data_IF_443447152553
#
_entry.id   IF_443447152553
#
_cell.length_a   1.000
_cell.length_b   1.000
_cell.length_c   1.000
_cell.angle_alpha   90.00
_cell.angle_beta   90.00
_cell.angle_gamma   90.00
#
_symmetry.space_group_name_H-M   'P 1'
#
loop_
_entity.id
_entity.type
_entity.pdbx_description
1 polymer ?
#
# COMPACT_ATOMS: atom_id res chain seq x y z
N UNK A 1 3.86 -20.34 7.59
CA UNK A 1 3.20 -20.41 8.54
C UNK A 1 1.70 -19.95 7.76
N UNK A 2 0.37 -20.15 8.14
CA UNK A 2 -1.15 -19.96 7.45
C UNK A 2 -1.43 -19.65 9.00
N UNK A 3 -1.89 -18.40 9.38
CA UNK A 3 -2.99 -18.22 10.67
C UNK A 3 -4.35 -17.95 9.68
N UNK A 4 -5.31 -18.21 10.87
CA UNK A 4 -6.68 -17.77 10.33
C UNK A 4 -7.29 -18.65 8.86
N UNK A 5 -6.84 -20.27 8.91
CA UNK A 5 -7.06 -20.61 7.55
C UNK A 5 -8.49 -20.88 7.31
N UNK A 6 -9.21 -21.48 8.40
CA UNK A 6 -10.37 -21.67 8.98
C UNK A 6 -11.46 -20.34 8.17
N UNK A 7 -11.94 -19.97 7.04
CA UNK A 7 -12.82 -18.92 6.61
C UNK A 7 -14.23 -19.57 7.51
N UNK A 8 -14.86 -18.48 8.09
CA UNK A 8 -16.17 -18.64 8.82
C UNK A 8 -17.09 -17.42 8.16
N UNK A 9 -16.32 -16.66 7.69
CA UNK A 9 -17.01 -15.41 7.13
C UNK A 9 -17.31 -14.00 7.89
N UNK A 10 -17.01 -14.46 9.13
CA UNK A 10 -16.93 -13.47 10.79
C UNK A 10 -15.85 -13.23 10.90
N UNK A 11 -14.85 -14.13 10.70
CA UNK A 11 -13.20 -13.28 11.54
C UNK A 11 -12.67 -12.49 10.98
N UNK A 12 -12.62 -12.38 9.84
CA UNK A 12 -12.47 -11.50 8.63
C UNK A 12 -12.46 -9.62 9.16
N UNK A 13 -13.88 -10.08 9.60
CA UNK A 13 -14.29 -8.60 10.27
C UNK A 13 -14.12 -8.36 11.52
N UNK A 14 -13.86 -8.92 12.19
CA UNK A 14 -13.65 -9.16 13.84
C UNK A 14 -12.03 -9.67 14.52
N UNK A 15 -11.46 -10.36 13.45
CA UNK A 15 -10.09 -10.12 14.49
C UNK A 15 -9.18 -10.80 13.41
N UNK A 16 -9.22 -11.02 12.18
CA UNK A 16 -8.18 -11.59 11.28
C UNK A 16 -8.32 -10.41 10.66
N UNK A 17 -7.33 -10.52 8.81
CA UNK A 17 -7.06 -9.66 7.54
C UNK A 17 -6.37 -8.38 7.82
N UNK A 18 -6.07 -7.81 6.91
CA UNK A 18 -5.79 -6.45 6.59
C UNK A 18 -6.13 -5.38 7.69
N UNK A 19 -7.51 -5.46 8.04
CA UNK A 19 -8.18 -4.60 8.85
C UNK A 19 -7.99 -4.76 10.32
N UNK A 20 -7.30 -5.57 11.20
CA UNK A 20 -6.99 -6.49 11.83
C UNK A 20 -4.97 -7.43 12.07
N UNK A 21 -4.36 -6.29 11.87
CA UNK A 21 -3.16 -6.60 11.43
C UNK A 21 -2.37 -7.08 12.71
N UNK A 22 -2.71 -6.66 14.15
CA UNK A 22 -1.81 -6.75 15.34
C UNK A 22 -1.79 -8.26 15.59
N UNK A 23 -2.86 -9.52 15.70
CA UNK A 23 -2.50 -10.39 15.45
C UNK A 23 -0.66 -11.32 15.15
N UNK A 24 -1.08 -10.59 13.55
CA UNK A 24 0.08 -10.97 12.44
C UNK A 24 1.47 -10.38 13.07
N UNK A 25 1.40 -8.85 13.47
CA UNK A 25 2.64 -8.29 14.13
C UNK A 25 2.80 -8.97 15.40
N UNK A 26 2.68 -9.68 16.17
CA UNK A 26 2.66 -10.39 17.31
C UNK A 26 3.67 -11.28 16.54
N UNK A 27 2.94 -12.39 15.87
CA UNK A 27 2.98 -13.48 15.43
C UNK A 27 4.45 -13.43 14.41
N UNK A 28 4.89 -12.78 13.57
CA UNK A 28 5.64 -12.36 13.16
C UNK A 28 7.11 -12.39 13.93
N UNK A 29 7.15 -11.24 14.97
CA UNK A 29 8.28 -11.07 16.06
C UNK A 29 8.36 -12.60 16.80
N UNK A 30 7.00 -12.99 17.27
CA UNK A 30 7.44 -14.15 18.30
C UNK A 30 8.36 -15.48 17.35
N UNK A 31 7.87 -15.69 16.19
CA UNK A 31 8.23 -16.61 15.67
C UNK A 31 9.48 -16.52 14.73
N UNK A 32 10.01 -14.90 14.79
CA UNK A 32 11.30 -14.79 13.87
C UNK A 32 11.17 -14.36 12.46
N UNK A 33 10.01 -14.60 11.91
CA UNK A 33 9.66 -14.30 10.99
C UNK A 33 10.34 -13.42 10.13
N UNK A 34 10.76 -13.25 8.67
CA UNK A 34 11.06 -12.57 7.64
C UNK A 34 9.89 -11.70 6.94
N UNK A 35 9.00 -11.97 7.47
CA UNK A 35 7.83 -11.14 6.80
C UNK A 35 6.45 -11.46 6.96
N UNK A 36 5.51 -10.87 7.16
CA UNK A 36 4.17 -11.29 7.28
C UNK A 36 2.83 -10.84 6.36
N UNK A 37 1.87 -11.20 5.55
CA UNK A 37 1.25 -10.20 5.07
C UNK A 37 0.14 -10.88 4.96
N UNK A 38 -0.92 -10.03 4.70
CA UNK A 38 -2.55 -9.49 5.56
C UNK A 38 -3.09 -9.45 4.78
N UNK A 39 -4.54 -10.19 4.33
CA UNK A 39 -5.38 -9.78 2.80
C UNK A 39 -6.79 -9.66 3.58
N UNK A 40 -7.24 -8.58 2.84
CA UNK A 40 -8.67 -8.47 3.34
C UNK A 40 -10.10 -9.60 2.77
N UNK A 41 -11.08 -9.40 2.66
CA UNK A 41 -12.08 -10.65 2.47
C UNK A 41 -12.35 -11.23 1.34
N UNK A 42 -11.78 -10.20 -0.01
CA UNK A 42 -11.56 -10.82 -1.29
C UNK A 42 -10.15 -10.63 -2.32
N UNK A 43 -9.27 -10.29 -0.70
CA UNK A 43 -7.88 -10.63 -1.24
C UNK A 43 -7.57 -9.52 -2.46
N UNK A 44 -8.18 -8.51 -2.62
CA UNK A 44 -7.99 -7.04 -3.58
C UNK A 44 -6.88 -6.01 -3.09
N UNK A 45 -6.60 -6.41 -1.62
CA UNK A 45 -5.50 -5.61 -0.51
C UNK A 45 -4.82 -6.56 0.32
N UNK A 46 -3.14 -6.29 0.14
CA UNK A 46 -2.56 -6.72 0.57
C UNK A 46 -1.83 -5.73 1.98
N UNK A 47 -1.30 -5.64 3.07
CA UNK A 47 -0.53 -5.31 4.32
C UNK A 47 0.46 -6.22 4.60
N UNK A 48 1.88 -5.50 4.55
CA UNK A 48 2.89 -6.17 5.51
C UNK A 48 3.30 -6.21 6.80
N UNK A 49 3.78 -6.80 7.08
CA UNK A 49 4.65 -6.88 8.24
C UNK A 49 5.77 -7.40 8.28
N UNK A 50 6.93 -6.45 8.80
CA UNK A 50 8.03 -6.22 8.58
C UNK A 50 8.61 -7.35 10.10
N UNK A 51 9.85 -7.61 9.86
CA UNK A 51 10.95 -8.65 10.67
C UNK A 51 10.72 -7.99 12.14
N UNK A 52 10.47 -6.76 12.20
CA UNK A 52 10.10 -6.08 13.44
C UNK A 52 9.08 -5.80 14.35
N UNK A 53 7.78 -6.28 13.34
CA UNK A 53 6.73 -6.31 13.35
C UNK A 53 5.44 -4.99 13.13
N UNK A 54 6.26 -4.24 12.46
CA UNK A 54 5.91 -3.28 12.03
C UNK A 54 4.95 -3.27 10.37
N UNK A 55 3.70 -2.25 10.47
CA UNK A 55 3.41 -2.32 9.41
C UNK A 55 3.75 -1.42 7.83
N UNK A 56 3.56 -2.42 7.29
CA UNK A 56 4.21 -1.79 6.19
C UNK A 56 2.72 -1.81 5.21
N UNK A 57 2.25 -0.56 5.14
CA UNK A 57 0.95 -0.55 4.00
C UNK A 57 1.17 -0.09 3.14
N UNK A 58 -0.34 -0.07 2.43
CA UNK A 58 0.15 0.68 0.56
C UNK A 58 1.13 1.69 -0.18
N UNK A 59 1.03 2.69 1.24
CA UNK A 59 1.94 3.97 0.81
C UNK A 59 3.19 3.00 0.93
N UNK A 60 3.57 2.87 1.75
CA UNK A 60 5.29 2.06 2.05
C UNK A 60 5.59 0.96 0.72
N UNK A 61 4.29 0.07 0.65
CA UNK A 61 4.63 -1.05 -0.85
C UNK A 61 4.51 0.20 -2.06
N UNK A 62 3.88 1.15 -2.30
CA UNK A 62 4.18 2.02 -3.62
C UNK A 62 5.39 2.23 -3.35
N UNK A 63 6.09 2.77 -2.45
CA UNK A 63 7.63 3.68 -2.20
C UNK A 63 8.61 2.51 -2.64
N UNK A 64 8.47 1.39 -1.89
CA UNK A 64 9.18 0.03 -2.21
C UNK A 64 9.19 -0.50 -4.11
N UNK A 65 8.34 -0.53 -4.37
CA UNK A 65 8.04 -1.22 -5.59
C UNK A 65 8.52 -0.03 -6.17
N UNK A 66 8.12 1.11 -6.23
CA UNK A 66 8.30 2.33 -6.83
C UNK A 66 9.81 2.58 -7.43
N UNK A 67 10.37 3.11 -6.25
CA UNK A 67 11.97 2.94 -6.32
C UNK A 67 12.67 1.52 -7.10
N UNK A 68 12.36 0.47 -6.47
CA UNK A 68 12.72 -1.25 -7.27
C UNK A 68 12.56 -0.49 -9.01
N UNK A 69 11.34 -0.32 -8.99
CA UNK A 69 11.36 -0.21 -10.90
C UNK A 69 11.86 0.21 -11.30
N UNK A 70 11.97 2.05 -10.81
CA UNK A 70 12.88 3.29 -11.14
C UNK A 70 14.05 2.41 -11.54
N UNK A 71 15.00 2.18 -10.62
CA UNK A 71 16.24 1.72 -10.51
C UNK A 71 16.92 0.56 -11.46
N UNK A 72 15.91 0.05 -12.34
CA UNK A 72 15.60 -1.20 -13.18
C UNK A 72 15.23 -0.68 -15.30
N UNK A 73 14.99 0.53 -14.23
CA UNK A 73 14.29 1.48 -15.86
C UNK A 73 13.21 0.71 -16.55
N UNK A 74 12.64 0.58 -15.17
CA UNK A 74 11.10 0.25 -15.39
C UNK A 74 9.78 0.47 -14.94
N UNK A 75 10.51 1.43 -14.36
CA UNK A 75 8.96 2.53 -14.39
C UNK A 75 8.17 3.76 -15.27
N UNK A 76 7.34 2.74 -15.98
CA UNK A 76 6.82 3.99 -17.04
C UNK A 76 6.87 5.36 -16.59
N UNK A 77 7.02 6.05 -17.56
CA UNK A 77 6.74 7.45 -17.33
C UNK A 77 7.27 8.13 -15.44
N UNK A 78 8.36 7.31 -15.21
CA UNK A 78 8.69 7.93 -13.82
C UNK A 78 7.52 7.56 -13.07
N UNK A 79 6.51 7.52 -12.80
CA UNK A 79 5.72 8.30 -12.09
C UNK A 79 4.67 6.84 -11.01
N UNK A 80 4.60 7.26 -9.94
CA UNK A 80 3.45 6.29 -9.66
C UNK A 80 2.07 6.98 -9.26
N UNK A 81 1.00 6.34 -9.58
CA UNK A 81 -0.50 6.92 -9.13
C UNK A 81 -0.67 6.70 -7.83
N UNK A 82 -1.11 7.57 -7.05
CA UNK A 82 -1.83 7.47 -5.81
C UNK A 82 -2.85 8.23 -5.50
N UNK A 83 -3.58 8.58 -4.44
CA UNK A 83 -4.17 9.02 -3.63
C UNK A 83 -4.06 10.05 -3.00
N UNK A 84 -5.18 10.99 -2.61
CA UNK A 84 -5.14 12.30 -1.92
C UNK A 84 -5.08 11.86 -0.45
N UNK A 85 -5.35 10.29 0.09
CA UNK A 85 -5.30 10.05 1.07
C UNK A 85 -4.22 9.43 1.74
N UNK A 86 -2.93 9.29 1.36
CA UNK A 86 -1.92 8.85 0.99
C UNK A 86 -0.95 9.59 2.37
N UNK A 87 -0.01 9.63 2.90
CA UNK A 87 0.63 10.04 3.80
C UNK A 87 1.74 10.89 3.05
N UNK A 88 1.57 12.34 3.62
CA UNK A 88 3.14 13.15 3.47
C UNK A 88 4.37 12.56 2.85
N UNK A 89 4.67 11.61 3.89
CA UNK A 89 6.30 11.27 3.73
C UNK A 89 6.47 10.16 2.34
N UNK A 90 4.87 10.03 2.03
CA UNK A 90 5.11 9.09 0.69
C UNK A 90 5.42 9.99 -0.60
N UNK A 91 5.49 11.29 -0.18
CA UNK A 91 5.43 12.12 -1.49
C UNK A 91 7.01 13.00 -1.08
N UNK A 92 7.40 13.35 -0.44
CA UNK A 92 8.74 13.41 0.14
C UNK A 92 9.61 12.37 -0.13
N UNK A 93 9.34 11.06 0.24
CA UNK A 93 10.14 10.15 -0.07
C UNK A 93 10.33 10.26 -1.69
N UNK A 94 9.35 10.10 -2.60
CA UNK A 94 9.07 10.05 -4.24
C UNK A 94 9.73 11.43 -4.76
N UNK A 95 9.72 12.41 -4.11
CA UNK A 95 10.59 13.97 -4.55
C UNK A 95 12.17 13.44 -4.50
N UNK A 96 12.51 12.95 -3.11
CA UNK A 96 13.98 12.37 -2.64
C UNK A 96 14.22 11.32 -3.47
N UNK A 97 14.06 10.61 -4.25
CA UNK A 97 14.26 9.76 -4.98
C UNK A 97 13.89 9.99 -6.23
N UNK A 98 13.61 10.96 -6.44
CA UNK A 98 13.14 11.70 -8.03
C UNK A 98 12.03 10.79 -8.69
N UNK A 99 11.21 10.35 -8.04
CA UNK A 99 9.84 9.38 -8.61
C UNK A 99 8.35 10.41 -8.56
N UNK A 100 7.97 10.63 -10.33
CA UNK A 100 7.14 11.42 -9.96
C UNK A 100 5.79 10.30 -9.44
N UNK A 101 4.55 11.46 -9.47
CA UNK A 101 3.56 11.06 -8.55
C UNK A 101 2.55 11.65 -9.26
N UNK A 102 1.17 11.16 -9.21
CA UNK A 102 -0.02 11.72 -9.37
C UNK A 102 -0.86 11.07 -8.24
N UNK A 103 -2.17 12.46 -7.93
CA UNK A 103 -2.82 12.29 -6.67
C UNK A 103 -4.21 12.13 -7.43
N UNK A 104 -4.99 11.21 -6.85
CA UNK A 104 -5.91 11.08 -7.90
C UNK A 104 -7.49 11.29 -6.51
N UNK A 105 -8.74 11.45 -6.77
CA UNK A 105 -9.78 10.89 -5.55
C UNK A 105 -9.24 9.62 -5.20
N UNK A 106 -10.47 9.53 -4.36
CA UNK A 106 -9.89 7.98 -3.23
C UNK A 106 -11.23 7.11 -3.98
N UNK A 107 -10.64 5.99 -4.14
CA UNK A 107 -11.18 5.02 -4.91
C UNK A 107 -10.42 4.14 -6.22
N UNK A 108 -10.13 3.43 -6.20
CA UNK A 108 -9.81 1.95 -6.72
C UNK A 108 -9.78 2.40 -8.41
N UNK A 109 -11.02 3.32 -8.85
CA UNK A 109 -11.23 2.96 -10.25
C UNK A 109 -10.41 4.47 -10.37
N UNK A 110 -10.37 5.50 -9.65
CA UNK A 110 -9.76 6.93 -10.10
C UNK A 110 -8.57 6.73 -10.02
N UNK A 111 -8.07 5.92 -9.49
CA UNK A 111 -6.30 5.21 -9.93
C UNK A 111 -5.97 4.56 -11.13
N UNK A 112 -7.17 3.55 -11.37
CA UNK A 112 -7.32 2.75 -12.34
C UNK A 112 -7.53 3.92 -13.88
N UNK A 113 -8.27 4.70 -13.69
CA UNK A 113 -8.97 5.33 -14.91
C UNK A 113 -7.42 6.40 -15.09
N UNK A 114 -7.06 6.92 -14.39
CA UNK A 114 -5.47 7.93 -14.47
C UNK A 114 -4.50 7.05 -15.26
N UNK A 115 -3.73 5.66 -14.70
CA UNK A 115 -3.00 5.13 -14.98
C UNK A 115 -3.47 4.94 -16.32
N UNK A 116 -4.37 4.36 -16.99
CA UNK A 116 -4.74 3.67 -18.30
C UNK A 116 -4.37 4.95 -19.21
N UNK A 117 -4.98 6.32 -18.93
CA UNK A 117 -4.39 7.35 -19.65
C UNK A 117 -3.67 8.03 -19.83
N UNK A 118 -2.74 8.06 -18.52
CA UNK A 118 -1.41 8.68 -18.43
C UNK A 118 -0.09 7.15 -18.94
N UNK A 119 -0.68 6.35 -19.39
CA UNK A 119 0.50 5.22 -19.39
C UNK A 119 1.09 4.64 -17.75
N UNK A 120 0.75 4.79 -16.73
CA UNK A 120 1.45 4.57 -15.83
C UNK A 120 0.99 2.88 -15.56
N UNK A 121 2.00 2.16 -14.51
CA UNK A 121 1.78 1.05 -14.55
C UNK A 121 2.17 0.55 -13.25
N UNK A 122 2.17 1.65 -11.91
CA UNK A 122 1.98 1.25 -10.68
C UNK A 122 1.38 2.38 -10.32
N UNK A 123 -0.03 1.94 -9.59
CA UNK A 123 -1.03 3.00 -8.77
C UNK A 123 -1.55 1.83 -7.31
N UNK A 124 -1.76 2.64 -6.57
CA UNK A 124 -2.71 1.84 -5.55
C UNK A 124 -2.83 2.72 -4.53
N UNK A 125 -3.51 2.25 -3.35
CA UNK A 125 -4.07 3.36 -2.37
C UNK A 125 -3.03 2.62 -1.06
N UNK A 126 -2.88 3.44 -0.18
CA UNK A 126 -2.79 3.42 1.37
C UNK A 126 -3.63 1.89 2.21
N UNK A 127 -4.66 1.87 1.47
CA UNK A 127 -5.20 0.21 2.26
C UNK A 127 -4.38 -0.85 1.74
N UNK A 128 -3.78 -0.74 1.15
CA UNK A 128 -3.06 -1.81 0.37
C UNK A 128 -3.80 -2.35 -1.01
N UNK A 129 -4.64 -2.02 -1.45
CA UNK A 129 -5.03 -1.67 -2.74
C UNK A 129 -4.16 -1.31 -4.11
N UNK A 130 -3.20 -2.35 -4.32
CA UNK A 130 -2.05 -1.94 -5.38
C UNK A 130 -2.53 -2.55 -7.11
N UNK A 131 -2.21 -1.68 -7.66
CA UNK A 131 -2.75 -1.81 -8.96
C UNK A 131 -1.20 -2.25 -9.79
N UNK A 132 -1.17 -2.99 -10.33
CA UNK A 132 0.13 -3.42 -11.39
C UNK A 132 -0.13 -3.71 -12.87
N UNK A 133 -0.89 -2.99 -13.74
CA UNK A 133 -0.95 -2.49 -14.60
C UNK A 133 -0.85 -3.75 -15.63
N UNK A 134 0.53 -3.71 -15.97
CA UNK A 134 0.78 -5.17 -16.81
C UNK A 134 0.21 -6.05 -16.39
N UNK A 135 -0.15 -6.91 -15.31
CA UNK A 135 -0.68 -7.76 -15.03
C UNK A 135 -1.90 -7.96 -14.38
N UNK A 136 -2.57 -7.37 -13.91
CA UNK A 136 -4.05 -6.62 -13.78
C UNK A 136 -4.72 -5.10 -13.40
N UNK A 137 -5.74 -5.32 -13.95
CA UNK A 137 -6.72 -4.28 -14.14
C UNK A 137 -7.35 -3.56 -13.13
N UNK A 138 -6.81 -4.16 -11.30
CA UNK A 138 -7.52 -4.36 -10.16
C UNK A 138 -6.06 -4.63 -9.38
N UNK A 139 -6.31 -4.02 -8.55
CA UNK A 139 -5.54 -4.46 -6.91
C UNK A 139 -5.63 -6.52 -6.79
N UNK A 140 -4.58 -6.69 -6.27
CA UNK A 140 -4.60 -7.77 -6.29
C UNK A 140 -3.65 -8.18 -5.12
N UNK A 141 -3.90 -8.50 -4.05
CA UNK A 141 -3.07 -8.75 -2.93
C UNK A 141 -1.96 -10.02 -2.91
N UNK A 142 -2.42 -10.79 -3.62
CA UNK A 142 -1.66 -12.10 -3.43
C UNK A 142 -0.20 -11.80 -4.71
N UNK A 143 -0.83 -11.24 -5.37
CA UNK A 143 0.38 -10.60 -6.48
C UNK A 143 1.18 -9.11 -5.87
N UNK A 144 0.50 -8.56 -4.74
CA UNK A 144 1.20 -7.38 -4.20
C UNK A 144 2.45 -8.11 -2.99
N UNK A 145 2.10 -9.69 -2.59
CA UNK A 145 2.99 -10.37 -1.58
C UNK A 145 4.12 -10.87 -2.46
N UNK A 146 3.46 -11.44 -3.43
CA UNK A 146 4.68 -12.17 -4.13
C UNK A 146 5.76 -10.84 -4.86
N UNK A 147 5.16 -9.22 -5.31
CA UNK A 147 6.33 -8.77 -5.64
C UNK A 147 6.84 -7.92 -4.87
N UNK A 148 6.41 -8.14 -3.22
CA UNK A 148 7.50 -8.20 -2.16
C UNK A 148 8.38 -9.01 -2.00
N UNK A 149 7.74 -9.84 -2.25
CA UNK A 149 9.29 -10.84 -2.07
C UNK A 149 10.59 -11.25 -3.14
N UNK A 150 9.67 -10.85 -4.21
CA UNK A 150 10.40 -10.17 -4.96
C UNK A 150 11.45 -8.91 -5.09
N UNK A 151 11.06 -8.37 -4.39
CA UNK A 151 12.21 -7.02 -4.22
C UNK A 151 13.05 -7.11 -3.16
N UNK A 152 12.34 -8.26 -1.85
CA UNK A 152 13.33 -8.84 -0.63
C UNK A 152 14.53 -9.59 -1.01
N UNK A 153 14.00 -10.66 -1.71
CA UNK A 153 14.95 -11.37 -2.58
C UNK A 153 16.07 -10.76 -3.45
N UNK A 154 15.90 -9.85 -4.52
CA UNK A 154 16.24 -9.38 -5.69
C UNK A 154 17.92 -8.49 -4.83
N UNK A 155 17.18 -8.11 -3.78
CA UNK A 155 18.26 -6.88 -2.81
C UNK A 155 18.84 -7.35 -2.02
N UNK A 156 18.37 -8.87 -1.68
CA UNK A 156 18.68 -9.67 -0.60
C UNK A 156 18.93 -8.65 1.28
N UNK A 157 17.39 -7.87 1.01
CA UNK A 157 17.33 -6.86 2.13
C UNK A 157 16.08 -7.49 3.02
N UNK A 158 16.24 -7.01 4.23
CA UNK A 158 14.81 -7.60 5.09
C UNK A 158 13.47 -6.38 4.52
N UNK A 159 12.79 -6.63 5.15
CA UNK A 159 11.57 -5.70 4.79
C UNK A 159 11.58 -4.10 5.02
N UNK A 160 12.26 -3.93 6.45
CA UNK A 160 12.43 -2.70 7.09
C UNK A 160 13.28 -1.96 6.95
N UNK A 161 14.64 -2.51 5.86
CA UNK A 161 15.90 -2.04 5.64
C UNK A 161 15.24 -1.59 3.64
N UNK A 162 14.48 -2.29 3.35
CA UNK A 162 13.70 -1.52 2.39
C UNK A 162 12.62 -0.58 2.46
N UNK A 163 12.19 0.32 3.40
CA UNK A 163 11.42 1.17 3.60
C UNK A 163 12.69 2.46 3.86
N UNK A 164 14.21 2.24 4.29
CA UNK A 164 15.08 3.94 4.26
C UNK A 164 14.78 4.24 3.33
N UNK A 165 14.46 5.68 3.89
CA UNK A 165 14.34 7.37 3.24
C UNK A 165 12.53 7.56 3.55
N UNK A 166 11.78 6.40 3.43
CA UNK A 166 10.48 6.87 3.91
C UNK A 166 10.16 6.82 5.43
N UNK A 167 9.68 8.20 5.56
CA UNK A 167 9.00 8.93 6.93
C UNK A 167 8.07 9.34 6.97
N UNK A 168 6.98 8.19 8.06
CA UNK A 168 5.72 8.50 7.96
C UNK A 168 5.18 9.44 8.72
N UNK A 169 4.75 10.41 8.66
CA UNK A 169 4.32 11.70 8.90
C UNK A 169 2.88 11.38 9.97
N UNK A 170 2.86 12.16 11.22
CA UNK A 170 1.34 12.27 11.60
C UNK A 170 0.26 12.74 10.81
N UNK A 171 -0.69 11.92 10.68
CA UNK A 171 -1.77 12.07 10.14
C UNK A 171 -3.73 11.77 10.55
N UNK A 172 -4.23 12.93 10.68
CA UNK A 172 -5.52 13.43 11.71
C UNK A 172 -6.38 13.31 10.53
N UNK A 173 -7.17 11.77 10.50
CA UNK A 173 -8.61 12.07 9.50
C UNK A 173 -10.02 12.38 10.38
N UNK A 174 -10.43 13.26 10.24
CA UNK A 174 -11.67 14.04 10.95
C UNK A 174 -12.50 14.15 10.11
N UNK A 175 -14.11 13.38 10.54
CA UNK A 175 -14.79 13.43 9.85
C UNK A 175 -15.73 14.49 10.58
N UNK A 176 -16.62 15.72 10.03
CA UNK A 176 -17.44 17.03 10.72
C UNK A 176 -18.68 16.49 9.83
N UNK A 177 -19.74 16.57 10.84
CA UNK A 177 -21.02 16.13 9.97
C UNK A 177 -21.62 18.23 10.12
N UNK A 178 -22.03 18.57 8.58
CA UNK A 178 -22.30 19.32 8.27
C UNK A 178 -23.57 19.47 7.44
N UNK A 179 -24.63 20.38 7.78
CA UNK A 179 -25.55 20.46 7.30
C UNK A 179 -25.81 20.91 5.39
N UNK A 180 -24.92 21.40 5.11
CA UNK A 180 -24.55 21.73 3.52
C UNK A 180 -23.41 21.15 3.35
N UNK A 181 -22.70 20.07 2.51
CA UNK A 181 -21.36 19.90 2.15
C UNK A 181 -21.32 20.98 0.59
N UNK A 182 -21.57 21.67 0.34
CA UNK A 182 -21.38 22.47 -0.52
C UNK A 182 -20.93 23.87 -0.01
N UNK A 183 -21.68 24.47 0.78
CA UNK A 183 -21.94 25.70 1.31
C UNK A 183 -20.46 25.35 2.91
N UNK A 184 -20.07 24.45 3.05
CA UNK A 184 -19.08 23.80 4.10
C UNK A 184 -17.50 23.92 3.03
N UNK A 185 -17.89 23.71 1.96
CA UNK A 185 -16.67 23.70 1.32
C UNK A 185 -16.10 24.56 0.52
N UNK A 186 -17.24 25.69 0.23
CA UNK A 186 -17.13 27.49 -0.55
C UNK A 186 -17.01 28.67 0.70
N UNK A 187 -16.65 28.16 1.93
CA UNK A 187 -16.02 28.98 3.13
C UNK A 187 -14.77 28.48 4.17
N UNK A 188 -14.13 27.77 3.23
CA UNK A 188 -12.69 27.28 4.08
C UNK A 188 -11.99 28.24 2.68
#
# INVERSE_FOLDING_TARGET
YVINAEPDGIKIRNTAGSTHIGGLQKFVVENGLDVGFAYDGDADRCLCVDEKGNLVDGDAILYIYGKYMKERGKLENNTVVTTVMSNFGLYKAFDEAGIGYAKTAVGDKYVYEYMTKNGCILGGEQSGHIIFSKYASTGDGILTSLKMMEVMMARKKKMSELLDGLTIYPQLLKNVRVSNKAAARNNA
#
